data_IF_750072181403
#
_entry.id   IF_750072181403
#
_cell.length_a   1.000
_cell.length_b   1.000
_cell.length_c   1.000
_cell.angle_alpha   90.00
_cell.angle_beta   90.00
_cell.angle_gamma   90.00
#
_symmetry.space_group_name_H-M   'P 1'
#
loop_
_entity.id
_entity.type
_entity.pdbx_description
1 polymer ?
#
# COMPACT_ATOMS: atom_id res chain seq x y z
N UNK A 1 68.08 -36.11 -11.32
CA UNK A 1 68.47 -35.43 -9.90
C UNK A 1 67.75 -33.79 -9.93
N UNK A 2 67.14 -33.64 -8.88
CA UNK A 2 66.57 -32.53 -7.98
C UNK A 2 66.36 -31.33 -9.49
N UNK A 3 64.90 -30.90 -9.61
CA UNK A 3 64.29 -29.96 -8.03
C UNK A 3 64.42 -28.63 -8.37
N UNK A 4 63.33 -27.65 -9.17
CA UNK A 4 62.79 -27.16 -8.12
C UNK A 4 61.64 -26.37 -8.71
N UNK A 5 60.75 -25.90 -8.02
CA UNK A 5 59.27 -24.92 -8.16
C UNK A 5 59.96 -23.38 -7.75
N UNK A 6 59.51 -22.91 -8.81
CA UNK A 6 59.02 -21.25 -8.45
C UNK A 6 57.97 -20.56 -8.94
N UNK A 7 57.02 -20.21 -8.00
CA UNK A 7 55.81 -19.66 -8.25
C UNK A 7 55.86 -18.05 -8.51
N UNK A 8 55.71 -17.42 -9.21
CA UNK A 8 54.95 -16.33 -9.36
C UNK A 8 53.62 -15.62 -9.49
N UNK A 9 53.14 -15.06 -8.74
CA UNK A 9 51.71 -14.32 -8.87
C UNK A 9 51.11 -13.82 -9.70
N UNK A 10 49.84 -14.10 -10.12
CA UNK A 10 48.83 -13.36 -10.59
C UNK A 10 48.61 -12.23 -10.29
N UNK A 11 48.71 -10.93 -11.14
CA UNK A 11 48.42 -9.48 -11.07
C UNK A 11 47.74 -9.72 -11.98
N UNK A 12 46.15 -9.75 -11.67
CA UNK A 12 45.12 -9.41 -12.65
C UNK A 12 44.27 -8.27 -12.25
N UNK A 13 44.13 -6.96 -12.56
CA UNK A 13 43.88 -6.00 -12.51
C UNK A 13 42.36 -6.30 -12.28
N UNK A 14 41.98 -6.18 -11.84
CA UNK A 14 40.10 -6.07 -11.52
C UNK A 14 39.80 -4.35 -12.15
N UNK A 15 39.46 -4.04 -13.23
CA UNK A 15 38.59 -2.71 -13.27
C UNK A 15 37.63 -3.04 -12.55
N UNK A 16 36.97 -2.73 -11.99
CA UNK A 16 35.62 -2.30 -11.11
C UNK A 16 35.00 -1.36 -12.29
N UNK A 17 34.54 -1.74 -12.68
CA UNK A 17 33.41 -0.85 -14.25
C UNK A 17 32.16 -0.98 -12.60
N UNK A 18 32.10 0.30 -12.19
CA UNK A 18 30.93 1.19 -11.69
C UNK A 18 30.04 1.20 -12.48
N UNK A 19 28.84 0.76 -12.54
CA UNK A 19 27.60 0.96 -13.33
C UNK A 19 26.89 2.20 -13.55
N UNK A 20 27.40 2.65 -14.60
CA UNK A 20 26.93 4.65 -14.95
C UNK A 20 25.86 3.99 -14.40
N UNK A 21 25.03 5.24 -13.14
CA UNK A 21 23.91 5.73 -12.68
C UNK A 21 23.20 6.14 -14.14
N UNK A 22 22.08 5.20 -14.96
CA UNK A 22 21.17 5.43 -15.86
C UNK A 22 20.34 6.07 -15.73
N UNK A 23 20.77 7.38 -16.68
CA UNK A 23 19.58 8.50 -16.72
C UNK A 23 18.60 8.17 -16.63
N UNK A 24 17.86 9.02 -15.86
CA UNK A 24 15.99 8.26 -15.89
C UNK A 24 15.49 8.64 -17.09
N UNK A 25 14.70 8.27 -16.62
CA UNK A 25 13.17 8.03 -17.77
C UNK A 25 12.83 9.07 -18.02
N UNK A 26 12.26 9.63 -18.60
CA UNK A 26 11.53 11.18 -18.71
C UNK A 26 10.51 11.24 -17.73
N UNK A 27 10.23 12.01 -17.04
CA UNK A 27 9.09 12.27 -15.98
C UNK A 27 9.28 11.41 -14.83
N UNK A 28 10.31 10.77 -14.28
CA UNK A 28 10.41 9.47 -13.34
C UNK A 28 10.59 10.66 -12.39
N UNK A 29 9.77 10.49 -11.15
CA UNK A 29 10.23 11.31 -9.77
C UNK A 29 11.68 12.28 -9.26
N UNK A 30 11.55 12.55 -9.49
CA UNK A 30 13.23 13.30 -8.91
C UNK A 30 13.53 12.70 -7.38
N UNK A 31 14.49 12.18 -7.01
CA UNK A 31 14.40 12.35 -5.61
C UNK A 31 14.42 13.26 -4.73
N UNK A 32 13.71 13.65 -3.93
CA UNK A 32 13.55 14.60 -2.89
C UNK A 32 14.90 14.94 -2.54
N UNK A 33 15.61 16.03 -2.48
CA UNK A 33 17.22 16.00 -1.94
C UNK A 33 17.21 15.10 -0.58
N UNK A 34 16.07 15.79 0.44
CA UNK A 34 15.77 14.67 2.06
C UNK A 34 16.43 13.26 1.74
N UNK A 35 15.63 12.83 0.69
CA UNK A 35 15.70 11.28 0.70
C UNK A 35 17.36 10.90 -0.12
N UNK A 36 18.12 11.73 -0.27
CA UNK A 36 19.72 11.17 -0.83
C UNK A 36 20.81 10.83 0.78
N UNK A 37 20.12 11.64 1.95
CA UNK A 37 20.59 11.89 3.29
C UNK A 37 20.03 10.62 3.98
N UNK A 38 19.24 10.11 3.57
CA UNK A 38 18.01 9.15 4.41
C UNK A 38 18.67 8.04 5.14
N UNK A 39 19.84 7.59 4.55
CA UNK A 39 20.94 6.46 5.17
C UNK A 39 22.29 6.88 6.10
N UNK A 40 22.10 7.23 6.99
CA UNK A 40 23.50 8.25 7.64
C UNK A 40 24.52 7.37 7.47
N UNK A 41 25.48 7.55 6.85
CA UNK A 41 26.80 7.03 7.02
C UNK A 41 26.39 5.98 5.91
N UNK A 42 25.98 5.83 4.71
CA UNK A 42 25.83 4.76 3.86
C UNK A 42 25.57 5.12 2.52
N UNK A 43 25.50 4.90 1.14
CA UNK A 43 25.14 4.81 -0.26
C UNK A 43 23.89 4.79 -0.27
N UNK A 44 22.82 5.48 -0.69
CA UNK A 44 21.47 4.99 -1.30
C UNK A 44 21.91 4.49 -2.55
N UNK A 45 20.76 3.44 -2.97
CA UNK A 45 20.51 3.00 -4.18
C UNK A 45 18.79 3.21 -4.63
N UNK A 46 19.00 3.61 -6.13
CA UNK A 46 18.34 3.43 -6.59
C UNK A 46 17.69 2.79 -7.66
N UNK A 47 16.62 2.08 -8.00
CA UNK A 47 16.31 1.15 -8.95
C UNK A 47 14.52 1.96 -9.22
N UNK A 48 14.47 2.11 -10.99
CA UNK A 48 13.55 2.70 -12.06
C UNK A 48 12.75 1.78 -12.38
N UNK A 49 11.53 1.95 -12.18
CA UNK A 49 10.77 1.57 -13.30
C UNK A 49 10.53 2.01 -14.42
N UNK A 50 9.25 1.57 -15.35
CA UNK A 50 8.59 2.66 -15.98
C UNK A 50 7.96 3.53 -16.06
N UNK A 51 7.65 3.77 -14.65
CA UNK A 51 7.12 4.98 -13.64
C UNK A 51 7.43 5.28 -12.32
N UNK A 52 8.17 4.40 -11.89
CA UNK A 52 8.05 4.20 -10.32
C UNK A 52 9.79 4.70 -9.92
N UNK A 53 10.04 5.10 -8.91
CA UNK A 53 10.97 5.12 -8.32
C UNK A 53 11.25 4.68 -7.18
N UNK A 54 11.94 3.72 -6.80
CA UNK A 54 12.50 2.98 -5.90
C UNK A 54 13.74 3.34 -4.90
N UNK A 55 14.08 3.93 -4.20
CA UNK A 55 15.07 4.40 -3.31
C UNK A 55 15.10 3.35 -2.25
N UNK A 56 16.46 2.82 -1.92
CA UNK A 56 16.87 2.05 -0.62
C UNK A 56 18.14 1.91 -0.05
N UNK A 57 18.93 1.25 0.77
CA UNK A 57 19.87 1.51 1.32
C UNK A 57 21.14 0.82 0.20
N UNK A 58 21.80 0.79 0.10
CA UNK A 58 23.03 0.19 -1.23
C UNK A 58 23.16 -1.32 -0.94
N UNK A 59 23.07 -1.24 0.60
CA UNK A 59 22.89 -2.99 1.32
C UNK A 59 21.92 -3.92 0.92
N UNK A 60 20.86 -3.01 0.43
CA UNK A 60 19.82 -3.88 0.15
C UNK A 60 19.97 -5.28 -0.27
N UNK A 61 19.17 -6.49 -0.06
CA UNK A 61 19.38 -7.84 -1.09
C UNK A 61 19.47 -7.55 -2.37
N UNK A 62 20.54 -8.19 -3.00
CA UNK A 62 20.17 -8.46 -4.79
C UNK A 62 18.98 -8.36 -5.01
N UNK A 63 18.75 -7.54 -6.13
CA UNK A 63 17.46 -7.76 -7.13
C UNK A 63 16.31 -6.86 -6.33
N UNK A 64 16.01 -6.72 -4.84
CA UNK A 64 15.15 -6.13 -3.96
C UNK A 64 14.53 -5.48 -4.83
N UNK A 65 15.33 -3.63 -4.98
CA UNK A 65 14.74 -2.59 -5.64
C UNK A 65 14.65 -2.47 -7.01
N UNK A 66 14.90 -3.61 -7.64
CA UNK A 66 14.20 -3.85 -8.85
C UNK A 66 12.66 -4.65 -9.34
N UNK A 67 12.69 -5.52 -7.91
CA UNK A 67 11.37 -6.40 -7.63
C UNK A 67 10.43 -5.32 -7.17
N UNK A 68 10.82 -4.33 -6.51
CA UNK A 68 9.82 -3.55 -6.13
C UNK A 68 9.51 -2.66 -6.81
N UNK A 69 10.51 -1.72 -7.65
CA UNK A 69 10.20 -0.83 -9.09
C UNK A 69 8.96 -1.73 -9.81
N UNK A 70 9.14 -3.04 -9.81
CA UNK A 70 8.28 -3.86 -10.97
C UNK A 70 6.43 -3.53 -10.63
N UNK A 71 6.48 -3.83 -9.00
CA UNK A 71 5.32 -3.83 -8.09
C UNK A 71 4.34 -2.61 -7.78
N UNK A 72 5.91 -1.96 -7.93
CA UNK A 72 5.35 -0.43 -7.86
C UNK A 72 5.02 0.63 -8.94
N UNK A 73 5.38 0.12 -10.28
CA UNK A 73 5.09 0.12 -11.81
C UNK A 73 3.08 -0.03 -11.76
N UNK A 74 3.16 -1.70 -11.34
CA UNK A 74 1.95 -2.55 -11.56
C UNK A 74 1.01 -1.81 -10.21
N UNK A 75 1.29 -1.27 -8.74
CA UNK A 75 0.56 -0.62 -8.08
C UNK A 75 0.16 0.84 -8.78
N UNK A 76 1.23 1.42 -9.56
CA UNK A 76 1.06 2.83 -10.12
C UNK A 76 -0.02 2.58 -11.28
N UNK A 77 -0.35 1.59 -12.33
CA UNK A 77 -1.10 1.22 -13.39
C UNK A 77 -2.73 0.99 -12.43
N UNK A 78 -2.53 0.40 -11.35
CA UNK A 78 -3.90 -0.26 -10.66
C UNK A 78 -4.52 0.96 -10.23
N UNK A 79 -3.77 2.15 -9.61
CA UNK A 79 -4.51 3.18 -8.88
C UNK A 79 -4.52 4.19 -9.97
N UNK A 80 -4.28 4.26 -11.55
CA UNK A 80 -4.12 5.50 -12.30
C UNK A 80 -5.76 4.76 -13.05
N UNK A 81 -5.75 3.39 -13.16
CA UNK A 81 -7.09 3.25 -14.35
C UNK A 81 -7.87 3.45 -13.38
N UNK A 82 -8.27 3.49 -11.82
CA UNK A 82 -9.43 3.78 -10.88
C UNK A 82 -9.28 5.67 -10.61
N UNK A 83 -8.35 6.36 -10.64
CA UNK A 83 -8.28 7.49 -10.75
C UNK A 83 -8.74 8.28 -11.84
N UNK A 84 -8.33 8.02 -12.54
CA UNK A 84 -7.97 8.47 -14.19
C UNK A 84 -7.28 9.11 -14.30
N UNK A 85 -6.34 9.12 -13.96
CA UNK A 85 -4.79 10.39 -13.84
C UNK A 85 -3.50 9.33 -13.79
N UNK A 86 -2.27 9.86 -14.49
CA UNK A 86 -1.14 9.21 -14.77
C UNK A 86 -1.03 8.85 -12.84
N UNK A 87 0.02 7.94 -13.00
CA UNK A 87 0.37 7.96 -11.26
C UNK A 87 2.00 7.75 -11.02
N UNK A 88 2.81 8.08 -10.63
CA UNK A 88 4.30 7.60 -11.21
C UNK A 88 4.74 7.81 -9.37
N UNK A 89 4.58 6.69 -9.23
CA UNK A 89 5.10 6.16 -7.38
C UNK A 89 6.36 6.58 -7.25
N UNK A 90 6.56 6.94 -5.78
CA UNK A 90 7.73 6.97 -5.15
C UNK A 90 7.96 5.88 -3.98
N UNK A 91 8.73 4.83 -4.22
CA UNK A 91 8.90 3.82 -2.49
C UNK A 91 9.99 3.88 -1.86
N UNK A 92 9.92 3.90 -1.06
CA UNK A 92 11.00 4.36 0.07
C UNK A 92 11.04 2.67 1.07
N UNK A 93 12.49 2.57 0.48
CA UNK A 93 12.64 1.26 1.67
C UNK A 93 13.60 1.49 2.85
N UNK A 94 13.59 1.74 3.76
CA UNK A 94 14.21 1.86 5.03
C UNK A 94 15.29 0.43 5.32
N UNK A 95 16.13 0.91 5.95
CA UNK A 95 16.76 -0.38 7.08
C UNK A 95 15.62 -1.49 7.88
N UNK A 96 14.62 -0.84 8.70
CA UNK A 96 14.16 -1.72 9.78
C UNK A 96 12.52 -0.83 9.43
N UNK A 97 11.92 -1.70 10.70
CA UNK A 97 10.50 -1.15 10.74
C UNK A 97 10.97 -0.09 11.83
N UNK A 98 11.80 0.34 12.35
CA UNK A 98 12.14 1.68 13.82
C UNK A 98 12.52 2.59 12.32
N UNK A 99 13.28 2.29 11.13
CA UNK A 99 13.08 3.47 10.53
C UNK A 99 12.34 3.63 9.68
N UNK A 100 11.35 3.29 9.01
CA UNK A 100 10.35 3.41 8.74
C UNK A 100 9.57 4.52 9.54
N UNK A 101 9.56 4.13 10.86
CA UNK A 101 8.55 5.10 11.63
C UNK A 101 9.15 6.17 12.04
N UNK A 102 10.36 6.40 11.98
CA UNK A 102 11.17 7.69 11.88
C UNK A 102 11.26 8.17 10.62
N UNK A 103 11.53 7.50 9.56
CA UNK A 103 11.19 8.17 8.27
C UNK A 103 9.20 8.82 7.74
N UNK A 104 8.37 8.16 8.45
CA UNK A 104 7.05 8.74 8.94
C UNK A 104 6.28 9.60 9.88
N UNK A 105 7.91 10.10 10.23
CA UNK A 105 7.28 10.86 11.47
C UNK A 105 6.34 10.26 12.40
N UNK A 106 5.95 9.30 12.37
CA UNK A 106 5.19 8.44 13.25
C UNK A 106 5.95 7.48 15.05
N UNK A 107 5.00 7.45 15.53
CA UNK A 107 6.10 6.65 16.85
C UNK A 107 6.28 5.18 16.59
N UNK A 108 5.41 5.09 15.97
CA UNK A 108 5.40 3.49 15.61
C UNK A 108 4.19 2.75 14.58
N UNK A 109 5.23 1.81 13.72
CA UNK A 109 4.45 1.06 12.15
C UNK A 109 4.13 -0.28 12.74
N UNK A 110 3.78 -0.69 13.81
CA UNK A 110 3.55 -2.41 14.39
C UNK A 110 2.15 -3.06 13.83
N UNK A 111 2.61 -3.95 13.26
CA UNK A 111 1.60 -4.61 11.88
C UNK A 111 1.66 -3.76 10.89
N UNK A 112 1.68 -2.85 10.54
CA UNK A 112 2.32 -2.27 9.09
C UNK A 112 3.34 -2.72 8.03
N UNK A 113 2.68 -3.40 6.99
CA UNK A 113 3.66 -3.69 6.18
C UNK A 113 4.68 -2.34 5.02
N UNK A 114 3.17 -1.31 4.93
CA UNK A 114 3.81 -0.24 4.19
C UNK A 114 3.01 1.19 4.80
N UNK A 115 3.49 1.97 4.59
CA UNK A 115 2.82 3.22 5.30
C UNK A 115 2.88 4.75 4.18
N UNK A 116 1.82 5.09 3.86
CA UNK A 116 1.75 6.21 3.04
C UNK A 116 1.87 7.36 4.05
N UNK A 117 3.36 8.69 3.47
CA UNK A 117 3.05 10.17 4.15
C UNK A 117 2.56 11.29 3.46
N UNK A 118 1.75 11.13 2.41
CA UNK A 118 1.45 11.96 1.75
C UNK A 118 1.73 12.20 0.40
N UNK A 119 3.53 11.65 0.63
CA UNK A 119 4.00 12.13 -0.84
C UNK A 119 4.37 10.70 -1.49
N UNK A 120 4.92 9.67 -0.44
CA UNK A 120 5.35 8.45 -1.54
C UNK A 120 5.22 7.71 -0.14
N UNK A 121 5.23 6.01 -0.78
CA UNK A 121 5.09 4.89 -0.04
C UNK A 121 6.09 4.42 0.91
N UNK A 122 6.53 4.02 1.90
CA UNK A 122 7.36 3.90 2.65
C UNK A 122 7.33 1.91 3.41
N UNK A 123 7.66 1.61 2.54
CA UNK A 123 8.27 0.03 3.11
C UNK A 123 8.25 -0.23 4.52
N UNK A 124 7.78 -0.96 5.43
CA UNK A 124 7.75 -1.66 6.72
C UNK A 124 8.96 -2.82 6.49
N UNK A 125 10.34 -2.87 6.19
CA UNK A 125 11.01 -3.81 5.52
C UNK A 125 10.21 -4.83 6.09
N UNK A 126 10.13 -5.65 7.33
CA UNK A 126 10.26 -6.91 8.25
C UNK A 126 8.84 -7.94 7.86
N UNK A 127 8.15 -6.73 8.13
CA UNK A 127 6.44 -7.16 8.01
C UNK A 127 6.06 -7.57 6.66
N UNK A 128 6.77 -6.63 5.82
CA UNK A 128 6.75 -7.03 4.00
C UNK A 128 7.34 -7.89 3.81
N UNK A 129 8.56 -8.15 4.34
CA UNK A 129 8.96 -9.25 3.90
C UNK A 129 8.26 -10.97 4.30
N UNK A 130 7.21 -10.85 5.04
CA UNK A 130 6.86 -12.06 5.42
C UNK A 130 5.44 -12.43 4.65
N UNK A 131 4.89 -11.35 3.81
CA UNK A 131 3.60 -10.95 2.98
C UNK A 131 3.90 -12.25 1.87
N UNK A 132 2.50 -12.83 1.51
CA UNK A 132 2.41 -13.24 0.18
C UNK A 132 3.10 -12.25 -1.39
N UNK A 133 3.14 -12.60 -2.77
CA UNK A 133 3.17 -12.20 -3.86
C UNK A 133 2.10 -11.27 -3.94
N UNK A 134 0.62 -11.81 -3.64
CA UNK A 134 -0.06 -10.85 -3.51
C UNK A 134 -0.55 -9.78 -2.33
N UNK A 135 -0.06 -10.57 -1.51
CA UNK A 135 -0.43 -9.32 -0.24
C UNK A 135 0.70 -7.75 -0.67
N UNK A 136 2.11 -8.22 -1.02
CA UNK A 136 3.09 -7.26 -1.45
C UNK A 136 2.39 -6.41 -2.51
N UNK A 137 1.51 -6.93 -3.69
CA UNK A 137 1.11 -6.16 -4.62
C UNK A 137 -0.50 -5.23 -3.92
N UNK A 138 -1.03 -5.95 -2.95
CA UNK A 138 -2.19 -5.35 -2.50
C UNK A 138 -1.94 -4.24 -1.78
N UNK A 139 -0.77 -4.52 -0.50
CA UNK A 139 -0.88 -3.45 0.39
C UNK A 139 0.44 -1.86 -0.62
N UNK A 140 1.44 -2.67 -1.62
CA UNK A 140 1.91 -1.11 -2.36
C UNK A 140 0.90 -1.01 -3.07
N UNK A 141 -0.34 -0.99 -3.38
CA UNK A 141 -1.70 -0.67 -4.18
C UNK A 141 -2.32 0.25 -3.15
N UNK A 142 -2.56 -0.13 -2.05
CA UNK A 142 -3.27 0.14 -0.93
C UNK A 142 -2.54 1.74 -0.24
N UNK A 143 -1.22 1.54 -0.33
CA UNK A 143 -0.61 2.91 0.16
C UNK A 143 -0.45 4.14 -0.77
N UNK A 144 -0.19 3.37 -2.00
CA UNK A 144 0.04 4.27 -3.17
C UNK A 144 -1.56 5.13 -3.41
N UNK A 145 -2.92 3.94 -3.15
CA UNK A 145 -4.03 5.28 -3.02
C UNK A 145 -3.97 6.16 -2.17
N UNK A 146 -3.32 6.24 -0.78
CA UNK A 146 -3.37 6.88 0.36
C UNK A 146 -2.80 8.35 -0.55
N UNK A 147 -1.75 7.79 -1.07
CA UNK A 147 -0.77 9.26 -1.79
C UNK A 147 -1.36 10.34 -2.86
N UNK A 148 -2.14 9.11 -3.61
CA UNK A 148 -2.73 9.92 -4.94
C UNK A 148 -4.56 10.22 -4.44
N UNK A 149 -4.74 10.26 -3.81
CA UNK A 149 -6.35 9.54 -3.04
C UNK A 149 -6.39 10.99 -1.97
N UNK A 150 -5.66 11.35 -0.96
CA UNK A 150 -5.58 11.85 -0.25
C UNK A 150 -6.94 11.14 0.88
N UNK A 151 -6.30 12.08 2.59
CA UNK A 151 -7.21 10.82 3.57
C UNK A 151 -7.90 11.90 4.12
N UNK A 152 -7.59 13.33 3.97
CA UNK A 152 -7.98 14.59 4.61
C UNK A 152 -9.37 15.05 4.42
N UNK A 153 -10.36 14.75 5.61
CA UNK A 153 -11.70 15.41 5.97
C UNK A 153 -12.61 14.13 6.08
N UNK A 154 -12.13 12.68 5.59
CA UNK A 154 -12.58 11.81 5.08
C UNK A 154 -12.27 11.03 6.80
N UNK A 155 -14.00 10.13 7.17
CA UNK A 155 -13.83 9.17 7.88
C UNK A 155 -13.54 7.92 7.36
N UNK A 156 -12.78 7.01 8.31
CA UNK A 156 -11.78 6.30 8.74
C UNK A 156 -12.54 4.75 7.59
N UNK A 157 -13.51 4.55 7.57
CA UNK A 157 -14.01 3.54 6.66
C UNK A 157 -13.95 3.91 5.06
N UNK A 158 -13.95 5.17 4.71
CA UNK A 158 -14.27 5.64 3.47
C UNK A 158 -12.78 5.73 2.83
N UNK A 159 -11.93 6.18 3.65
CA UNK A 159 -10.27 6.41 3.08
C UNK A 159 -9.37 4.83 3.20
N UNK A 160 -9.99 3.84 4.44
CA UNK A 160 -9.63 3.09 4.09
C UNK A 160 -10.04 1.92 3.28
N UNK A 161 -11.28 1.95 3.16
CA UNK A 161 -12.24 1.43 2.69
C UNK A 161 -11.94 1.66 0.75
N UNK A 162 -11.88 2.57 0.33
CA UNK A 162 -11.47 2.99 -0.75
C UNK A 162 -10.10 2.19 -1.23
N UNK A 163 -8.91 2.46 -0.58
CA UNK A 163 -8.01 1.71 -0.52
C UNK A 163 -7.76 0.42 -1.17
N UNK A 164 -8.34 -0.49 0.03
CA UNK A 164 -8.35 -1.95 -0.43
C UNK A 164 -8.84 -2.15 -1.36
N UNK A 165 -10.63 -1.38 -1.73
CA UNK A 165 -10.87 -1.53 -2.63
C UNK A 165 -9.92 -1.77 -4.11
N UNK A 166 -9.34 -0.12 -3.91
CA UNK A 166 -8.13 -0.39 -5.40
C UNK A 166 -7.12 -1.45 -5.28
N UNK A 167 -6.54 -2.04 -3.97
CA UNK A 167 -5.75 -2.71 -3.72
C UNK A 167 -6.32 -4.52 -4.35
N UNK A 168 -7.85 -4.49 -3.71
CA UNK A 168 -8.46 -5.74 -4.08
C UNK A 168 -8.51 -6.25 -5.47
N UNK A 169 -9.07 -4.89 -6.30
CA UNK A 169 -9.90 -4.75 -7.11
C UNK A 169 -9.46 -6.03 -8.84
N UNK A 170 -8.19 -6.31 -8.42
CA UNK A 170 -7.73 -6.47 -9.31
C UNK A 170 -6.75 -8.04 -8.90
N UNK A 171 -7.42 -8.33 -7.80
CA UNK A 171 -6.25 -9.31 -7.03
C UNK A 171 -6.72 -11.04 -6.83
N UNK A 172 -7.97 -10.79 -7.84
CA UNK A 172 -8.58 -12.43 -7.88
C UNK A 172 -9.10 -13.50 -6.92
N UNK A 173 -9.00 -12.09 -5.61
CA UNK A 173 -9.27 -13.58 -4.19
C UNK A 173 -11.24 -13.13 -4.35
N UNK A 174 -11.40 -14.79 -4.20
CA UNK A 174 -13.00 -14.74 -3.45
C UNK A 174 -12.81 -13.78 -2.38
N UNK A 175 -14.35 -13.14 -2.34
CA UNK A 175 -14.60 -12.06 -1.51
C UNK A 175 -14.77 -12.68 -0.41
N UNK A 176 -15.23 -13.69 0.49
CA UNK A 176 -15.10 -14.74 1.75
C UNK A 176 -13.50 -15.06 1.96
N UNK A 177 -12.40 -14.91 0.86
CA UNK A 177 -10.63 -15.42 1.16
C UNK A 177 -10.55 -13.86 1.48
N UNK A 178 -10.93 -12.93 1.24
CA UNK A 178 -10.10 -11.63 1.28
C UNK A 178 -10.99 -10.93 2.68
N UNK A 179 -12.27 -11.07 2.85
CA UNK A 179 -12.82 -10.75 4.65
C UNK A 179 -13.01 -12.09 5.20
N UNK A 180 -12.23 -12.75 5.73
CA UNK A 180 -12.20 -14.49 6.03
C UNK A 180 -12.71 -13.74 7.90
N UNK A 181 -12.01 -13.59 8.19
CA UNK A 181 -12.45 -12.81 9.50
C UNK A 181 -13.94 -12.28 9.61
N UNK A 182 -14.05 -11.38 8.91
CA UNK A 182 -15.73 -10.90 8.73
C UNK A 182 -16.68 -12.39 8.30
N UNK A 183 -15.97 -12.74 7.88
CA UNK A 183 -16.70 -14.01 6.93
C UNK A 183 -16.67 -15.02 8.13
N UNK A 184 -15.95 -15.40 9.23
CA UNK A 184 -16.25 -16.12 10.23
C UNK A 184 -17.40 -15.81 11.43
N UNK A 185 -17.56 -14.06 11.50
CA UNK A 185 -18.35 -13.70 12.20
C UNK A 185 -19.78 -13.53 11.49
N UNK A 186 -19.91 -13.37 10.59
CA UNK A 186 -21.16 -13.74 9.73
C UNK A 186 -21.66 -14.79 10.00
N UNK A 187 -21.03 -16.25 9.42
CA UNK A 187 -20.91 -17.21 9.54
C UNK A 187 -21.57 -17.92 11.18
N UNK A 188 -20.96 -16.89 12.32
CA UNK A 188 -21.56 -17.07 13.13
C UNK A 188 -22.44 -16.51 13.66
N UNK A 189 -23.68 -16.09 12.77
CA UNK A 189 -24.36 -14.86 12.84
C UNK A 189 -24.74 -13.99 13.73
N UNK A 190 -23.21 -13.12 13.26
CA UNK A 190 -22.96 -11.59 13.79
C UNK A 190 -22.32 -11.27 12.91
N UNK A 191 -23.46 -10.14 12.74
CA UNK A 191 -23.42 -9.09 11.91
C UNK A 191 -22.75 -7.42 12.35
N UNK A 192 -21.89 -6.77 12.00
CA UNK A 192 -21.55 -5.84 12.15
C UNK A 192 -22.85 -4.64 12.40
N UNK A 193 -22.93 -3.54 13.25
CA UNK A 193 -24.39 -2.89 13.38
C UNK A 193 -24.17 -1.47 12.61
N UNK A 194 -22.73 -1.17 12.30
CA UNK A 194 -22.56 0.17 12.34
C UNK A 194 -21.51 0.31 11.28
N UNK A 195 -20.85 0.28 10.17
CA UNK A 195 -19.48 1.08 9.17
C UNK A 195 -18.55 1.61 10.51
N UNK A 196 -17.42 0.85 10.54
CA UNK A 196 -16.13 0.71 11.32
C UNK A 196 -15.95 2.22 11.59
N UNK A 197 -15.89 2.83 13.13
CA UNK A 197 -15.25 3.91 12.87
C UNK A 197 -13.66 4.45 13.67
N UNK A 198 -13.00 5.19 13.67
CA UNK A 198 -11.92 5.18 14.42
C UNK A 198 -10.93 4.23 15.73
N UNK A 199 -12.17 4.25 16.20
CA UNK A 199 -11.90 3.31 17.07
C UNK A 199 -11.56 1.80 16.88
N UNK A 200 -12.18 1.58 15.90
CA UNK A 200 -12.22 -0.22 15.75
C UNK A 200 -10.94 -0.19 14.97
N UNK A 201 -9.98 1.12 14.31
CA UNK A 201 -8.80 0.55 13.60
C UNK A 201 -7.73 1.30 14.71
N UNK A 202 -8.03 1.26 16.22
CA UNK A 202 -7.43 1.44 17.23
C UNK A 202 -6.74 -0.24 17.53
N UNK A 203 -5.41 -0.54 17.47
CA UNK A 203 -4.92 -1.75 17.60
C UNK A 203 -5.22 -1.59 19.32
N UNK A 204 -6.15 -2.04 19.86
CA UNK A 204 -6.48 -2.11 21.24
C UNK A 204 -6.09 -3.36 22.63
N UNK A 205 -5.70 -3.86 21.32
CA UNK A 205 -5.00 -5.54 22.10
C UNK A 205 -6.12 -6.60 22.64
N UNK A 206 -7.23 -5.90 22.59
CA UNK A 206 -8.80 -6.92 23.23
C UNK A 206 -9.17 -8.04 22.28
N UNK A 207 -8.97 -7.56 21.06
CA UNK A 207 -9.09 -8.39 19.99
C UNK A 207 -8.53 -9.00 19.13
N UNK A 208 -7.79 -9.35 18.53
CA UNK A 208 -6.52 -9.83 17.49
C UNK A 208 -6.69 -9.50 16.15
N UNK A 209 -8.40 -10.26 15.89
CA UNK A 209 -9.21 -10.04 14.84
C UNK A 209 -9.64 -9.19 14.15
N UNK A 210 -10.02 -7.64 15.64
CA UNK A 210 -11.14 -6.84 15.69
C UNK A 210 -10.39 -5.65 14.78
N UNK A 211 -9.18 -5.53 14.05
CA UNK A 211 -7.89 -4.68 13.29
C UNK A 211 -8.64 -5.21 11.86
N UNK A 212 -8.33 -6.38 11.59
CA UNK A 212 -8.69 -7.42 10.29
C UNK A 212 -10.19 -6.76 9.65
N UNK A 213 -11.12 -6.95 10.41
CA UNK A 213 -12.47 -7.22 10.77
C UNK A 213 -12.70 -5.73 10.12
N UNK A 214 -12.08 -4.40 10.96
CA UNK A 214 -12.12 -3.47 10.86
C UNK A 214 -12.35 -2.89 8.94
N UNK A 215 -11.21 -3.13 8.96
CA UNK A 215 -10.39 -3.53 7.34
C UNK A 215 -11.58 -4.09 5.98
N UNK A 216 -11.89 -5.15 6.55
CA UNK A 216 -12.73 -5.82 5.56
C UNK A 216 -14.12 -5.20 5.61
N UNK A 217 -14.74 -4.88 6.45
CA UNK A 217 -15.61 -4.00 6.71
C UNK A 217 -16.25 -2.85 6.11
N UNK A 218 -14.61 -2.17 5.97
CA UNK A 218 -14.54 -0.73 5.30
C UNK A 218 -14.69 -1.49 4.15
N UNK A 219 -13.26 -2.61 3.64
CA UNK A 219 -13.56 -2.93 2.15
C UNK A 219 -14.91 -3.14 1.38
N UNK A 220 -15.66 -3.79 2.24
CA UNK A 220 -17.22 -4.00 2.01
C UNK A 220 -18.19 -3.01 1.56
N UNK A 221 -17.70 -1.95 2.23
CA UNK A 221 -18.42 -0.75 2.44
C UNK A 221 -18.42 0.03 0.65
N UNK A 222 -17.50 0.19 0.22
CA UNK A 222 -16.80 0.56 -0.68
C UNK A 222 -17.08 -0.26 -2.09
N UNK A 223 -16.77 -1.74 -1.48
CA UNK A 223 -17.23 -2.62 -3.10
C UNK A 223 -19.02 -2.42 -3.11
N UNK A 224 -19.87 -2.34 -2.10
CA UNK A 224 -20.95 -2.24 -1.99
C UNK A 224 -21.46 -1.18 -3.08
N UNK A 225 -20.71 0.11 -2.52
CA UNK A 225 -21.05 1.23 -3.64
C UNK A 225 -20.45 1.18 -4.86
N UNK A 226 -19.19 0.23 -5.33
CA UNK A 226 -18.82 0.46 -6.54
C UNK A 226 -20.01 -0.76 -7.38
N UNK A 227 -20.04 -2.11 -6.73
CA UNK A 227 -21.20 -2.71 -7.13
C UNK A 227 -22.86 -2.66 -7.37
N UNK A 228 -22.98 -1.25 -6.95
CA UNK A 228 -24.55 -0.77 -6.88
C UNK A 228 -24.89 0.63 -7.45
N UNK A 229 -23.34 0.88 -7.63
CA UNK A 229 -23.22 2.40 -8.23
C UNK A 229 -22.67 3.09 -9.32
N UNK A 230 -21.12 1.52 -9.49
CA UNK A 230 -20.35 1.52 -10.48
C UNK A 230 -18.87 2.25 -9.71
N UNK A 231 -17.95 1.50 -9.77
CA UNK A 231 -16.49 2.40 -9.44
C UNK A 231 -16.44 3.99 -9.71
N UNK A 232 -17.22 4.62 -11.15
CA UNK A 232 -17.05 5.82 -11.12
C UNK A 232 -17.61 6.76 -10.36
N UNK A 233 -18.96 6.14 -9.68
CA UNK A 233 -19.45 6.59 -9.14
C UNK A 233 -18.85 6.71 -7.52
N UNK A 234 -17.95 5.87 -6.99
CA UNK A 234 -17.36 5.55 -5.96
C UNK A 234 -16.49 6.35 -5.84
N UNK A 235 -16.03 6.72 -6.61
CA UNK A 235 -14.50 7.82 -7.38
C UNK A 235 -14.88 9.24 -7.14
N UNK A 236 -16.36 9.66 -7.62
CA UNK A 236 -16.85 10.79 -7.58
C UNK A 236 -17.15 11.25 -6.33
N UNK A 237 -18.27 10.27 -5.77
CA UNK A 237 -18.50 9.98 -4.03
C UNK A 237 -17.08 10.39 -2.90
N UNK A 238 -16.14 10.14 -3.24
CA UNK A 238 -14.74 9.71 -2.48
C UNK A 238 -14.35 11.55 -2.55
N UNK A 239 -14.00 11.95 -4.31
CA UNK A 239 -13.71 13.86 -4.10
C UNK A 239 -14.77 14.65 -3.35
N UNK A 240 -16.39 13.85 -3.73
CA UNK A 240 -17.24 14.72 -3.05
C UNK A 240 -16.99 15.06 -1.40
N UNK A 241 -17.03 13.85 -0.97
CA UNK A 241 -16.52 13.47 0.69
C UNK A 241 -15.66 14.86 1.05
N UNK A 242 -14.44 14.58 0.81
CA UNK A 242 -13.21 15.54 0.92
C UNK A 242 -14.23 16.43 0.72
N UNK A 243 -14.48 17.41 -0.58
CA UNK A 243 -14.25 18.58 -0.76
C UNK A 243 -15.56 19.07 0.30
N UNK A 244 -16.55 18.54 0.75
CA UNK A 244 -17.92 18.91 1.37
C UNK A 244 -18.51 17.84 2.24
N UNK A 245 -17.81 17.00 2.63
CA UNK A 245 -18.39 16.32 3.61
C UNK A 245 -18.95 15.42 3.24
N UNK A 246 -18.69 13.58 4.18
CA UNK A 246 -19.50 12.60 3.83
C UNK A 246 -20.91 12.48 3.92
N UNK A 247 -21.84 13.05 4.18
CA UNK A 247 -23.00 12.96 4.76
C UNK A 247 -23.50 13.86 3.32
N UNK A 248 -23.08 14.75 2.79
CA UNK A 248 -23.53 15.92 1.21
C UNK A 248 -23.12 14.78 0.35
N UNK A 249 -21.72 13.92 0.39
CA UNK A 249 -21.54 12.56 -1.24
C UNK A 249 -22.51 11.71 -1.22
N UNK A 250 -23.18 11.33 0.39
CA UNK A 250 -24.12 10.19 0.25
C UNK A 250 -25.59 10.79 0.01
N UNK A 251 -26.15 11.97 0.56
CA UNK A 251 -26.97 12.75 -0.33
C UNK A 251 -27.28 12.79 -1.88
N UNK A 252 -26.34 12.94 -2.78
CA UNK A 252 -26.03 13.21 -3.83
C UNK A 252 -26.37 11.34 -4.90
N UNK A 253 -26.61 10.65 -3.93
CA UNK A 253 -26.70 9.30 -4.11
C UNK A 253 -28.31 8.67 -3.57
N UNK A 254 -28.97 9.68 -2.97
CA UNK A 254 -30.13 9.43 -2.22
C UNK A 254 -29.54 8.57 -0.98
N UNK A 255 -28.73 8.26 -0.34
CA UNK A 255 -28.08 7.63 0.66
C UNK A 255 -27.92 8.73 2.45
N UNK A 256 -28.32 8.12 3.16
CA UNK A 256 -27.67 8.90 4.32
C UNK A 256 -26.53 7.09 5.10
N UNK A 257 -26.11 7.67 6.30
CA UNK A 257 -24.91 6.91 6.44
C UNK A 257 -25.90 5.74 7.55
N UNK A 258 -27.00 5.76 7.70
CA UNK A 258 -28.21 5.37 8.31
C UNK A 258 -28.35 4.26 7.04
N UNK A 259 -29.02 4.53 5.69
CA UNK A 259 -29.53 3.89 4.80
C UNK A 259 -28.00 3.12 4.10
N UNK A 260 -26.61 3.78 4.23
CA UNK A 260 -25.61 2.98 3.68
C UNK A 260 -26.00 1.56 4.26
N UNK A 261 -25.70 2.01 5.68
CA UNK A 261 -25.41 0.94 7.08
C UNK A 261 -26.39 0.08 6.93
N UNK A 262 -27.54 0.13 6.20
CA UNK A 262 -28.72 -0.65 6.57
C UNK A 262 -28.45 -1.44 5.17
N UNK A 263 -28.10 -0.85 3.98
CA UNK A 263 -28.14 -1.88 2.72
C UNK A 263 -26.66 -2.30 2.38
N UNK A 264 -25.69 -2.28 3.32
CA UNK A 264 -24.22 -2.49 3.47
C UNK A 264 -24.57 -3.92 4.10
N UNK A 265 -25.18 -4.09 5.03
CA UNK A 265 -25.65 -4.87 6.19
C UNK A 265 -26.12 -6.02 5.73
N UNK A 266 -27.00 -5.94 4.30
CA UNK A 266 -27.79 -6.95 3.74
C UNK A 266 -26.63 -7.48 2.86
N UNK A 267 -25.91 -6.40 2.11
CA UNK A 267 -24.73 -6.91 1.41
C UNK A 267 -23.59 -7.99 1.73
N UNK A 268 -23.25 -7.74 2.89
CA UNK A 268 -22.36 -8.10 3.58
C UNK A 268 -22.82 -9.43 3.46
N UNK A 269 -24.02 -9.84 4.39
CA UNK A 269 -24.76 -10.80 4.25
C UNK A 269 -24.87 -11.71 3.13
N UNK A 270 -24.88 -11.13 2.18
CA UNK A 270 -24.99 -12.17 0.73
C UNK A 270 -23.76 -11.86 0.48
N UNK A 271 -22.34 -11.82 0.53
CA UNK A 271 -21.65 -12.23 0.29
C UNK A 271 -20.77 -12.82 1.35
N UNK A 272 -20.81 -12.99 1.99
CA UNK A 272 -20.28 -13.53 3.26
C UNK A 272 -21.02 -15.04 4.08
N UNK A 273 -22.10 -14.64 3.93
CA UNK A 273 -23.61 -15.64 4.62
C UNK A 273 -23.69 -17.10 3.87
#
# INVERSE_FOLDING_TARGET
MFEQVSRRAVVAGLLLLLPAAATPPPGSPILPPELRDLWPGRPAAVSRGARATVAGPATAPPGLLDELARRADSAGRRVSAVLGRPVRPLVVVPESSRDAARLAGVGRVDGLAAVADGRRVIVVPEPFATLTPTGRDVVLTHELTHVVAGTDGLPVWLYEGFADYVGYRDAGLPVATAAAELAAEVRAGRLPSALPGPAAFAADGRDPDRLARAYQEAWLACRFLADRFGEGTLVRLYRAAQAGGVDRALASLGLSVATLTARWRAYVRERLG
#
